data_IF_672657495369
#
_entry.id   IF_672657495369
#
_cell.length_a   1.000
_cell.length_b   1.000
_cell.length_c   1.000
_cell.angle_alpha   90.00
_cell.angle_beta   90.00
_cell.angle_gamma   90.00
#
_symmetry.space_group_name_H-M   'P 1'
#
loop_
_entity.id
_entity.type
_entity.pdbx_description
1 polymer ?
#
# COMPACT_ATOMS: atom_id res chain seq x y z
N UNK A 1 -45.20 -12.04 47.49
CA UNK A 1 -44.64 -10.69 46.41
C UNK A 1 -43.03 -10.93 46.66
N UNK A 2 -42.28 -10.88 48.08
CA UNK A 2 -40.55 -10.29 47.59
C UNK A 2 -39.83 -11.59 47.10
N UNK A 3 -39.93 -12.57 47.09
CA UNK A 3 -39.71 -13.95 46.43
C UNK A 3 -39.19 -14.11 45.16
N UNK A 4 -40.78 -13.19 44.33
CA UNK A 4 -40.85 -13.12 42.93
C UNK A 4 -39.85 -11.88 42.45
N UNK A 5 -40.11 -10.79 43.40
CA UNK A 5 -39.22 -9.59 43.11
C UNK A 5 -37.73 -10.07 42.86
N UNK A 6 -37.14 -11.08 43.77
CA UNK A 6 -35.95 -11.34 43.78
C UNK A 6 -35.32 -12.64 42.63
N UNK A 7 -36.66 -12.85 41.79
CA UNK A 7 -36.25 -13.86 40.42
C UNK A 7 -36.11 -12.66 40.05
N UNK A 8 -36.95 -11.97 39.61
CA UNK A 8 -37.12 -10.79 38.11
C UNK A 8 -35.59 -10.19 38.12
N UNK A 9 -35.11 -9.68 39.51
CA UNK A 9 -33.93 -9.06 39.28
C UNK A 9 -32.92 -9.69 39.42
N UNK A 10 -32.55 -10.97 39.64
CA UNK A 10 -31.81 -11.66 38.81
C UNK A 10 -31.78 -12.57 37.56
N UNK A 11 -32.95 -12.52 36.69
CA UNK A 11 -33.10 -12.98 35.34
C UNK A 11 -32.80 -11.42 34.65
N UNK A 12 -32.82 -10.23 35.49
CA UNK A 12 -32.56 -9.15 34.12
C UNK A 12 -30.68 -9.27 34.46
N UNK A 13 -30.19 -9.10 35.23
CA UNK A 13 -28.81 -9.26 35.08
C UNK A 13 -28.13 -10.19 34.33
N UNK A 14 -28.71 -11.60 34.03
CA UNK A 14 -28.43 -12.41 33.28
C UNK A 14 -28.40 -11.96 32.07
N UNK A 15 -29.48 -11.42 31.41
CA UNK A 15 -29.86 -10.87 30.05
C UNK A 15 -28.79 -9.68 29.68
N UNK A 16 -29.00 -9.37 30.83
CA UNK A 16 -27.73 -7.46 30.34
C UNK A 16 -26.21 -8.27 29.86
N UNK A 17 -25.75 -9.54 30.63
CA UNK A 17 -24.09 -10.02 30.34
C UNK A 17 -24.46 -11.04 29.47
N UNK A 18 -25.23 -11.48 28.78
CA UNK A 18 -25.64 -12.32 27.73
C UNK A 18 -25.59 -10.70 26.40
N UNK A 19 -26.21 -9.97 26.08
CA UNK A 19 -26.14 -8.92 25.31
C UNK A 19 -25.00 -8.03 24.82
N UNK A 20 -24.35 -8.43 25.85
CA UNK A 20 -22.57 -8.41 25.06
C UNK A 20 -21.29 -8.46 24.30
N UNK A 21 -22.00 -10.07 23.78
CA UNK A 21 -21.07 -10.54 22.76
C UNK A 21 -21.44 -10.44 21.55
N UNK A 22 -21.43 -9.07 21.30
CA UNK A 22 -21.58 -8.47 19.72
C UNK A 22 -20.00 -8.47 19.45
N UNK A 23 -18.61 -9.15 19.51
CA UNK A 23 -17.27 -9.69 18.91
C UNK A 23 -17.53 -10.58 17.53
N UNK A 24 -18.51 -11.26 17.57
CA UNK A 24 -18.14 -12.54 16.79
C UNK A 24 -18.77 -11.76 14.94
N UNK A 25 -19.05 -10.61 14.98
CA UNK A 25 -19.22 -9.77 13.58
C UNK A 25 -18.33 -9.02 12.89
N UNK A 26 -17.32 -8.66 14.35
CA UNK A 26 -16.11 -7.71 13.82
C UNK A 26 -15.42 -8.78 13.04
N UNK A 27 -15.54 -8.61 11.81
CA UNK A 27 -13.79 -8.83 11.19
C UNK A 27 -12.89 -8.36 11.21
N UNK A 28 -12.01 -8.62 12.17
CA UNK A 28 -10.78 -7.93 12.07
C UNK A 28 -10.43 -7.57 10.36
N UNK A 29 -10.20 -6.59 9.94
CA UNK A 29 -9.51 -5.91 8.53
C UNK A 29 -8.15 -6.93 8.80
N UNK A 30 -8.07 -7.62 7.58
CA UNK A 30 -6.96 -8.19 6.81
C UNK A 30 -5.91 -7.02 6.62
N UNK A 31 -5.55 -6.13 7.57
CA UNK A 31 -4.39 -5.58 7.04
C UNK A 31 -2.88 -6.32 7.32
N UNK A 32 -3.07 -7.30 6.33
CA UNK A 32 -1.49 -7.49 6.23
C UNK A 32 -1.12 -6.40 5.77
N UNK A 33 0.94 -6.22 5.36
CA UNK A 33 1.50 -5.49 5.47
C UNK A 33 2.19 -6.22 3.88
N UNK A 34 2.04 -5.05 2.92
CA UNK A 34 2.27 -6.07 1.60
C UNK A 34 3.48 -5.20 1.31
N UNK A 35 4.64 -6.04 0.30
CA UNK A 35 5.98 -5.54 0.18
C UNK A 35 5.64 -4.45 -0.73
N UNK A 36 6.11 -3.43 -0.88
CA UNK A 36 6.45 -2.51 -1.90
C UNK A 36 7.78 -1.78 -2.41
N UNK A 37 8.07 -1.53 -3.03
CA UNK A 37 9.40 -0.57 -4.05
C UNK A 37 8.63 0.96 -3.77
N UNK A 38 9.18 1.48 -2.56
CA UNK A 38 8.74 2.97 -2.59
C UNK A 38 9.92 3.73 -3.13
N UNK A 39 9.50 4.67 -4.05
CA UNK A 39 10.41 5.91 -4.89
C UNK A 39 10.36 7.24 -4.47
N UNK A 40 11.25 7.53 -3.83
CA UNK A 40 11.35 8.61 -3.51
C UNK A 40 12.41 9.94 -3.90
N UNK A 41 12.42 10.84 -3.14
CA UNK A 41 13.36 11.89 -3.68
C UNK A 41 13.39 12.24 -5.40
N UNK A 42 12.04 11.98 -6.02
CA UNK A 42 12.50 11.90 -7.56
C UNK A 42 12.75 13.45 -7.42
N UNK A 43 13.70 13.94 -8.64
CA UNK A 43 14.18 14.81 -9.16
C UNK A 43 14.11 15.57 -10.08
N UNK A 44 13.24 16.21 -10.70
CA UNK A 44 12.70 16.85 -12.01
C UNK A 44 11.16 17.47 -12.00
N UNK A 45 11.13 18.37 -13.22
CA UNK A 45 9.72 19.39 -13.31
C UNK A 45 8.62 18.11 -13.04
N UNK A 46 7.82 18.81 -12.45
CA UNK A 46 6.34 17.69 -11.80
C UNK A 46 6.69 16.51 -11.94
N UNK A 47 7.41 16.58 -11.35
CA UNK A 47 8.07 15.42 -10.76
C UNK A 47 6.88 14.51 -9.64
N UNK A 48 6.46 13.43 -9.69
CA UNK A 48 5.48 12.80 -8.10
C UNK A 48 6.48 13.21 -6.83
N UNK A 49 5.78 13.36 -5.98
CA UNK A 49 6.08 13.18 -4.52
C UNK A 49 6.99 12.04 -4.12
N UNK A 50 6.21 11.01 -4.30
CA UNK A 50 6.43 9.52 -4.08
C UNK A 50 5.89 8.53 -5.08
N UNK A 51 6.06 7.46 -5.53
CA UNK A 51 5.89 6.51 -5.93
C UNK A 51 6.14 4.91 -5.32
N UNK A 52 4.40 4.46 -5.18
CA UNK A 52 4.79 3.16 -4.35
C UNK A 52 4.58 1.90 -5.31
N UNK A 53 5.15 1.21 -5.54
CA UNK A 53 4.92 0.06 -6.87
C UNK A 53 4.60 -1.14 -5.47
N UNK A 54 3.03 -1.67 -6.10
CA UNK A 54 3.14 -2.79 -5.11
C UNK A 54 3.39 -4.24 -6.11
N UNK A 55 4.35 -5.46 -5.46
CA UNK A 55 5.05 -6.32 -6.12
C UNK A 55 3.79 -7.37 -6.19
N UNK A 56 2.54 -7.25 -5.60
CA UNK A 56 1.84 -8.68 -5.27
C UNK A 56 0.51 -8.32 -6.01
N UNK A 57 -0.22 -7.06 -6.12
CA UNK A 57 -1.26 -6.39 -7.00
C UNK A 57 -1.08 -5.97 -8.18
N UNK A 58 -1.87 -5.48 -9.09
CA UNK A 58 -1.98 -4.96 -10.01
C UNK A 58 -1.90 -3.50 -9.86
N UNK A 59 -1.22 -2.77 -8.64
CA UNK A 59 -1.11 -1.45 -8.29
C UNK A 59 0.09 -0.51 -8.25
N UNK A 60 -0.10 0.67 -8.34
CA UNK A 60 0.89 2.10 -8.70
C UNK A 60 0.00 2.75 -7.79
N UNK A 61 1.04 3.27 -6.18
CA UNK A 61 0.20 4.52 -6.08
C UNK A 61 1.42 5.80 -5.92
N UNK A 62 1.04 6.94 -6.85
CA UNK A 62 1.33 7.97 -6.85
C UNK A 62 1.40 9.25 -6.30
N UNK A 63 2.06 9.58 -5.43
CA UNK A 63 1.85 11.07 -4.14
C UNK A 63 1.87 12.05 -5.08
N UNK A 64 1.28 13.09 -5.06
CA UNK A 64 1.41 14.77 -5.77
C UNK A 64 2.62 15.53 -4.60
N UNK A 65 1.45 15.43 -3.05
CA UNK A 65 2.60 15.11 -1.86
C UNK A 65 2.42 14.81 -0.71
N UNK A 66 2.52 14.88 0.60
CA UNK A 66 2.81 13.80 1.11
C UNK A 66 1.37 13.34 1.81
N UNK A 67 0.02 13.88 1.08
CA UNK A 67 -1.06 13.14 1.77
C UNK A 67 -1.85 13.03 0.81
N UNK A 68 -1.67 13.43 -0.43
CA UNK A 68 -2.67 13.10 -1.88
C UNK A 68 -1.87 12.36 -2.42
N UNK A 69 -2.63 11.06 -2.53
CA UNK A 69 -2.32 9.52 -3.28
C UNK A 69 -3.26 9.56 -4.54
N UNK A 70 -2.83 8.93 -5.75
CA UNK A 70 -3.85 8.77 -6.83
C UNK A 70 -3.33 7.23 -6.75
N UNK A 71 -4.24 6.30 -7.08
CA UNK A 71 -3.81 4.61 -7.57
C UNK A 71 -4.21 4.65 -9.02
N UNK A 72 -3.02 3.92 -9.31
CA UNK A 72 -3.29 3.20 -11.25
C UNK A 72 -3.35 1.92 -10.47
N UNK A 73 -3.95 1.38 -12.31
CA UNK A 73 -3.60 -0.15 -12.47
C UNK A 73 -2.12 -0.11 -12.62
N UNK A 74 -1.42 -1.42 -12.89
CA UNK A 74 -0.14 -1.45 -13.51
C UNK A 74 -0.75 -3.30 -14.13
N UNK A 75 0.35 -2.99 -15.35
CA UNK A 75 1.30 -4.38 -16.04
C UNK A 75 2.38 -4.24 -16.47
N UNK A 76 2.44 -5.53 -17.05
CA UNK A 76 4.23 -6.08 -17.59
C UNK A 76 5.02 -5.97 -16.49
N UNK A 77 4.69 -6.14 -14.88
CA UNK A 77 5.47 -6.17 -13.92
C UNK A 77 6.84 -7.22 -14.38
N UNK A 78 7.99 -6.83 -13.92
CA UNK A 78 9.30 -7.62 -14.02
C UNK A 78 10.32 -7.30 -13.38
N UNK A 79 10.36 -7.71 -12.37
CA UNK A 79 11.59 -7.57 -11.20
C UNK A 79 12.80 -8.66 -11.98
N UNK A 80 13.57 -7.59 -12.45
CA UNK A 80 14.89 -8.50 -12.75
C UNK A 80 15.92 -7.76 -12.09
N UNK A 81 16.20 -7.32 -10.67
CA UNK A 81 16.97 -7.29 -9.62
C UNK A 81 18.11 -7.91 -9.08
N UNK A 82 19.32 -7.56 -9.48
CA UNK A 82 20.45 -8.46 -8.98
C UNK A 82 21.00 -8.46 -7.63
N UNK A 83 22.11 -9.13 -6.84
CA UNK A 83 22.67 -8.73 -5.71
C UNK A 83 22.71 -7.17 -5.26
N UNK A 84 23.17 -6.44 -6.19
CA UNK A 84 23.67 -5.22 -5.97
C UNK A 84 23.15 -4.32 -6.25
N UNK A 85 21.80 -4.63 -7.57
CA UNK A 85 21.12 -3.48 -8.28
C UNK A 85 19.48 -3.66 -7.97
N UNK A 86 18.77 -2.88 -8.10
CA UNK A 86 17.17 -2.86 -8.45
C UNK A 86 17.30 -2.60 -9.89
N UNK A 87 16.37 -3.63 -10.58
CA UNK A 87 16.34 -3.63 -11.90
C UNK A 87 14.90 -3.77 -12.02
N UNK A 88 13.85 -2.92 -12.46
CA UNK A 88 12.54 -2.66 -12.11
C UNK A 88 12.28 -2.27 -13.37
N UNK A 89 11.02 -2.91 -14.02
CA UNK A 89 10.07 -2.43 -14.99
C UNK A 89 8.14 -2.69 -14.50
N UNK A 90 7.54 -1.41 -15.05
CA UNK A 90 6.02 -1.63 -14.53
C UNK A 90 5.73 -0.74 -15.56
N UNK A 91 4.36 -0.81 -16.05
CA UNK A 91 3.42 -0.07 -16.75
C UNK A 91 2.26 0.62 -15.68
N UNK A 92 2.24 1.69 -16.46
CA UNK A 92 1.28 2.27 -15.32
C UNK A 92 -0.01 2.42 -16.32
N UNK A 93 -0.96 1.99 -16.15
CA UNK A 93 -1.99 2.37 -16.76
C UNK A 93 -3.55 3.42 -16.64
N UNK A 94 -3.23 4.29 -17.19
CA UNK A 94 -4.07 5.61 -17.51
C UNK A 94 -4.99 5.63 -18.66
N UNK A 95 -6.22 6.29 -18.21
CA UNK A 95 -6.83 6.74 -19.43
C UNK A 95 -6.47 6.70 -20.43
N UNK A 96 -5.44 7.66 -20.91
CA UNK A 96 -4.73 8.22 -22.37
C UNK A 96 -3.93 7.14 -22.71
N UNK A 97 -3.70 5.82 -22.31
CA UNK A 97 -2.70 4.77 -22.23
C UNK A 97 -1.83 3.95 -21.43
N UNK A 98 -0.70 3.76 -21.46
CA UNK A 98 0.20 2.73 -20.90
C UNK A 98 1.65 4.15 -20.59
N UNK A 99 2.44 4.05 -19.37
CA UNK A 99 3.28 4.47 -19.11
C UNK A 99 4.19 3.44 -18.20
N UNK A 100 5.45 2.84 -19.66
CA UNK A 100 5.96 2.64 -18.66
C UNK A 100 7.58 2.92 -18.00
N UNK A 101 7.75 2.77 -16.57
CA UNK A 101 8.48 3.05 -15.68
C UNK A 101 9.90 1.58 -15.62
N UNK A 102 10.90 2.31 -16.15
CA UNK A 102 12.27 1.31 -15.73
C UNK A 102 12.75 2.22 -14.67
N UNK A 103 12.98 1.39 -13.54
CA UNK A 103 13.85 1.30 -12.47
C UNK A 103 15.03 0.84 -12.73
N UNK A 104 16.21 1.58 -12.14
CA UNK A 104 17.38 0.76 -12.09
C UNK A 104 18.24 1.92 -10.41
N UNK A 105 18.62 1.03 -9.84
CA UNK A 105 18.92 1.71 -8.20
C UNK A 105 20.23 0.80 -8.00
N UNK A 106 21.30 1.31 -7.27
CA UNK A 106 22.45 0.27 -6.41
C UNK A 106 21.23 0.02 -5.16
N UNK A 107 21.60 -0.99 -4.49
CA UNK A 107 20.89 -1.22 -3.45
C UNK A 107 21.57 -0.86 -2.07
N UNK A 108 23.04 -1.23 -2.06
CA UNK A 108 23.52 -0.54 -1.05
C UNK A 108 23.01 1.38 -0.53
N UNK A 109 22.81 1.76 -1.58
CA UNK A 109 22.06 2.97 -1.23
C UNK A 109 21.25 3.69 -1.54
N UNK A 110 20.24 2.55 -2.39
CA UNK A 110 19.09 3.00 -3.09
C UNK A 110 18.79 4.04 -4.10
N UNK A 111 20.58 4.52 -4.24
CA UNK A 111 20.25 5.55 -5.10
C UNK A 111 20.11 5.39 -6.97
N UNK A 112 19.30 5.94 -7.98
CA UNK A 112 18.87 5.56 -9.36
C UNK A 112 18.16 6.20 -10.32
N UNK A 113 18.19 5.64 -11.29
CA UNK A 113 17.12 6.43 -12.33
C UNK A 113 15.60 6.03 -12.05
N UNK A 114 14.66 6.77 -12.24
CA UNK A 114 13.83 6.35 -12.83
C UNK A 114 13.12 6.69 -14.28
N UNK A 115 12.94 6.42 -15.48
CA UNK A 115 13.20 6.35 -16.64
C UNK A 115 11.15 6.55 -17.18
N UNK A 116 10.98 7.27 -17.37
CA UNK A 116 9.39 7.09 -18.11
C UNK A 116 9.48 7.05 -19.53
N UNK A 117 8.70 5.65 -20.26
CA UNK A 117 8.43 6.10 -21.69
C UNK A 117 10.32 5.74 -22.03
N UNK A 118 11.10 5.84 -21.72
CA UNK A 118 12.51 5.47 -22.42
C UNK A 118 12.93 7.21 -22.88
N UNK A 119 12.62 7.63 -21.98
CA UNK A 119 12.11 9.38 -22.71
C UNK A 119 12.86 10.70 -21.03
N UNK A 120 11.97 10.62 -20.53
CA UNK A 120 12.00 11.48 -19.01
C UNK A 120 13.02 10.23 -17.73
N UNK A 121 13.92 10.91 -17.30
CA UNK A 121 14.64 10.34 -16.38
C UNK A 121 14.91 11.55 -15.65
N UNK A 122 14.57 10.56 -14.10
CA UNK A 122 14.74 11.32 -12.96
C UNK A 122 15.61 10.67 -11.88
N UNK A 123 16.26 11.19 -10.83
CA UNK A 123 17.20 10.58 -10.37
C UNK A 123 16.06 10.35 -8.86
N UNK A 124 16.18 9.47 -8.66
CA UNK A 124 15.53 8.94 -7.16
C UNK A 124 16.13 7.77 -6.29
N UNK A 125 15.76 7.62 -5.27
CA UNK A 125 15.73 6.78 -4.38
C UNK A 125 14.49 6.07 -3.85
N UNK A 126 14.66 4.79 -3.64
CA UNK A 126 14.56 3.34 -3.78
C UNK A 126 14.54 2.75 -2.49
N UNK A 127 13.32 2.37 -1.65
CA UNK A 127 13.41 1.52 -0.79
C UNK A 127 12.67 0.27 -0.90
N UNK A 128 13.08 -0.90 -0.55
CA UNK A 128 11.74 -1.73 0.16
C UNK A 128 11.12 -1.22 1.42
N UNK A 129 10.12 -1.27 1.45
CA UNK A 129 9.18 -1.39 2.74
C UNK A 129 8.03 -1.81 2.53
N UNK A 130 7.58 -1.90 3.58
CA UNK A 130 6.21 -2.94 3.87
C UNK A 130 4.94 -1.62 4.18
N UNK A 131 3.72 -2.01 3.59
CA UNK A 131 2.98 -1.09 3.77
C UNK A 131 1.40 -1.64 3.89
N UNK A 132 0.54 -1.26 4.58
CA UNK A 132 -1.04 -1.75 4.64
C UNK A 132 -1.67 -1.15 3.57
N UNK A 133 -2.39 -2.19 2.74
CA UNK A 133 -3.22 -2.34 2.08
C UNK A 133 -4.50 -1.56 2.19
#
# INVERSE_FOLDING_TARGET
>A
MKAILSYLSILLIVIAVTSCNVEENFQEPNIELVPVYSITNIQGPSAPFKINIYRQDDLIVEYSSSVNASNFNSDNYSDTSTEDMYILSVDKITADGSINYLITADKGTGQGTLTMNGTITYSIVISQTDVYN
#
